data_IF_518168841692
#
_entry.id   IF_518168841692
#
_cell.length_a   1.000
_cell.length_b   1.000
_cell.length_c   1.000
_cell.angle_alpha   90.00
_cell.angle_beta   90.00
_cell.angle_gamma   90.00
#
_symmetry.space_group_name_H-M   'P 1'
#
loop_
_entity.id
_entity.type
_entity.pdbx_description
1 polymer ?
#
# COMPACT_ATOMS: atom_id res chain seq x y z
N UNK A 1 17.20 0.16 -15.63
CA UNK A 1 18.37 -0.83 -15.02
C UNK A 1 17.33 -2.64 -14.76
N UNK A 2 18.20 -3.66 -14.94
CA UNK A 2 17.77 -4.17 -15.35
C UNK A 2 17.65 -5.38 -14.40
N UNK A 3 16.08 -6.33 -14.25
CA UNK A 3 15.99 -7.64 -13.18
C UNK A 3 17.12 -8.62 -12.59
N UNK A 4 17.76 -8.87 -14.56
CA UNK A 4 18.76 -9.88 -14.31
C UNK A 4 19.96 -9.66 -13.82
N UNK A 5 20.37 -8.13 -13.66
CA UNK A 5 21.78 -7.80 -13.09
C UNK A 5 20.95 -7.78 -11.24
N UNK A 6 20.42 -7.84 -11.02
CA UNK A 6 19.57 -7.62 -9.37
C UNK A 6 19.79 -9.03 -9.25
N UNK A 7 19.53 -10.21 -10.08
CA UNK A 7 19.43 -11.76 -9.34
C UNK A 7 20.65 -12.50 -9.67
N UNK A 8 21.41 -11.96 -10.65
CA UNK A 8 23.14 -12.50 -10.70
C UNK A 8 23.99 -11.74 -10.10
N UNK A 9 24.23 -10.77 -9.17
CA UNK A 9 24.77 -10.36 -7.92
C UNK A 9 24.16 -10.78 -6.83
N UNK A 10 23.01 -10.96 -6.69
CA UNK A 10 22.28 -11.92 -5.49
C UNK A 10 22.44 -13.36 -5.40
N UNK A 11 22.57 -14.12 -6.65
CA UNK A 11 23.07 -15.78 -6.73
C UNK A 11 24.11 -15.93 -6.25
N UNK A 12 25.14 -14.94 -6.82
CA UNK A 12 26.61 -15.54 -6.72
C UNK A 12 27.49 -15.56 -4.78
N UNK A 13 26.53 -14.77 -3.56
CA UNK A 13 26.72 -14.85 -2.52
C UNK A 13 26.56 -15.27 -1.74
N UNK A 14 25.31 -16.40 -2.12
CA UNK A 14 24.61 -17.78 -1.50
C UNK A 14 25.47 -18.67 -1.36
N UNK A 15 26.28 -19.19 -1.97
CA UNK A 15 26.62 -20.15 -2.61
C UNK A 15 28.01 -20.81 -0.82
N UNK A 16 28.74 -19.16 -0.09
CA UNK A 16 29.25 -19.20 0.62
C UNK A 16 29.05 -19.72 2.31
N UNK A 17 27.45 -19.34 2.27
CA UNK A 17 26.77 -18.95 3.81
C UNK A 17 26.04 -20.06 4.27
N UNK A 18 25.61 -21.40 4.04
CA UNK A 18 24.98 -22.69 3.78
C UNK A 18 25.48 -23.23 5.84
N UNK A 19 26.69 -22.85 5.71
CA UNK A 19 27.02 -23.68 6.61
C UNK A 19 27.31 -23.01 8.37
N UNK A 20 27.09 -21.62 8.19
CA UNK A 20 27.56 -21.03 9.74
C UNK A 20 25.93 -20.63 10.24
N UNK A 21 24.91 -20.62 9.53
CA UNK A 21 23.42 -20.75 10.04
C UNK A 21 22.95 -21.25 11.10
N UNK A 22 23.55 -22.40 11.26
CA UNK A 22 22.69 -23.22 12.24
C UNK A 22 22.54 -22.92 13.68
N UNK A 23 23.95 -22.69 14.49
CA UNK A 23 24.17 -22.64 15.70
C UNK A 23 23.40 -21.83 16.29
N UNK A 24 23.61 -20.31 15.48
CA UNK A 24 23.23 -18.75 16.44
C UNK A 24 21.54 -19.00 15.98
N UNK A 25 21.04 -19.18 15.57
CA UNK A 25 19.24 -19.08 15.11
C UNK A 25 18.53 -19.65 16.22
N UNK A 26 18.44 -20.45 17.31
CA UNK A 26 17.68 -21.42 18.19
C UNK A 26 17.71 -20.26 19.54
N UNK A 27 18.33 -19.52 19.85
CA UNK A 27 18.47 -18.59 20.98
C UNK A 27 17.96 -16.98 21.01
N UNK A 28 18.48 -16.73 19.46
CA UNK A 28 17.77 -15.61 19.12
C UNK A 28 16.29 -15.24 18.79
N UNK A 29 15.38 -16.76 18.27
CA UNK A 29 14.18 -16.71 17.12
C UNK A 29 12.93 -16.36 18.28
N UNK A 30 13.14 -17.16 19.58
CA UNK A 30 12.13 -17.21 19.89
C UNK A 30 11.18 -16.73 20.66
N UNK A 31 11.87 -15.48 21.25
CA UNK A 31 11.25 -13.98 21.57
C UNK A 31 11.07 -13.13 20.87
N UNK A 32 11.46 -13.06 19.98
CA UNK A 32 11.81 -11.96 19.22
C UNK A 32 11.24 -12.15 17.87
N UNK A 33 11.35 -13.21 17.13
CA UNK A 33 10.81 -14.49 15.86
C UNK A 33 8.76 -13.89 16.78
N UNK A 34 8.90 -13.94 18.01
CA UNK A 34 6.96 -14.26 18.34
C UNK A 34 6.35 -12.45 18.41
N UNK A 35 7.40 -11.77 19.10
CA UNK A 35 6.84 -10.49 18.85
C UNK A 35 6.84 -9.95 17.80
N UNK A 36 7.32 -10.47 16.61
CA UNK A 36 7.58 -9.69 15.33
C UNK A 36 5.96 -10.51 14.72
N UNK A 37 6.17 -11.91 14.34
CA UNK A 37 4.94 -12.52 14.38
C UNK A 37 3.47 -12.53 14.67
N UNK A 38 3.13 -11.64 16.29
CA UNK A 38 2.09 -10.93 16.58
C UNK A 38 1.77 -9.48 15.89
N UNK A 39 2.86 -8.38 15.33
CA UNK A 39 2.76 -7.74 14.57
C UNK A 39 2.36 -7.87 12.99
N UNK A 40 3.09 -9.01 11.96
CA UNK A 40 2.09 -9.39 10.78
C UNK A 40 1.21 -9.83 11.08
N UNK A 41 0.52 -10.64 12.12
CA UNK A 41 -1.36 -11.20 12.62
C UNK A 41 -1.85 -9.79 12.80
N UNK A 42 -1.62 -8.76 13.59
CA UNK A 42 -2.32 -7.29 13.41
C UNK A 42 -2.55 -6.61 11.96
N UNK A 43 -1.61 -6.74 11.41
CA UNK A 43 -0.95 -6.08 10.15
C UNK A 43 -2.17 -6.69 9.22
N UNK A 44 -2.33 -8.14 9.43
CA UNK A 44 -3.04 -9.20 8.77
C UNK A 44 -5.15 -9.22 9.50
N UNK A 45 -5.06 -8.83 10.30
CA UNK A 45 -6.77 -8.21 11.12
C UNK A 45 -7.08 -6.93 10.59
N UNK A 46 -5.87 -5.51 10.17
CA UNK A 46 -6.09 -4.28 9.86
C UNK A 46 -6.63 -4.62 8.62
N UNK A 47 -5.81 -5.64 7.52
CA UNK A 47 -6.12 -5.62 6.18
C UNK A 47 -7.32 -6.36 5.58
N UNK A 48 -8.06 -7.23 6.72
CA UNK A 48 -9.24 -7.81 6.50
C UNK A 48 -10.31 -6.64 6.93
N UNK A 49 -10.49 -5.80 7.89
CA UNK A 49 -11.16 -4.65 8.38
C UNK A 49 -11.45 -3.92 7.29
N UNK A 50 -9.79 -3.58 6.45
CA UNK A 50 -9.82 -2.40 5.47
C UNK A 50 -10.68 -3.19 4.37
N UNK A 51 -10.42 -5.15 3.74
CA UNK A 51 -10.98 -5.63 2.46
C UNK A 51 -12.73 -5.13 2.60
N UNK A 52 -13.32 -5.51 3.82
CA UNK A 52 -14.69 -5.51 4.26
C UNK A 52 -15.17 -4.22 4.68
N UNK A 53 -14.26 -3.21 4.49
CA UNK A 53 -15.22 -1.49 4.16
C UNK A 53 -14.83 -1.46 2.90
N UNK A 54 -13.74 -1.54 2.01
CA UNK A 54 -13.61 -1.02 0.63
C UNK A 54 -15.02 -2.46 0.07
N UNK A 55 -15.45 -3.77 0.38
CA UNK A 55 -16.47 -4.39 -0.18
C UNK A 55 -17.75 -3.39 -0.08
N UNK A 56 -18.07 -3.06 0.96
CA UNK A 56 -19.38 -1.89 1.29
C UNK A 56 -18.77 -0.53 0.54
N UNK A 57 -17.73 -0.34 0.04
CA UNK A 57 -17.46 0.91 -0.33
C UNK A 57 -18.20 0.78 -2.26
N UNK A 58 -17.77 -0.83 -2.64
CA UNK A 58 -18.44 -1.00 -3.98
C UNK A 58 -19.40 -1.51 -4.21
N UNK A 59 -20.26 -1.76 -2.99
CA UNK A 59 -21.29 -2.33 -3.31
C UNK A 59 -22.63 -0.74 -3.30
N UNK A 60 -21.87 -0.19 -2.02
CA UNK A 60 -22.72 1.95 -2.61
C UNK A 60 -22.23 2.30 -3.75
N UNK A 61 -21.34 2.43 -3.75
CA UNK A 61 -21.25 2.82 -5.42
C UNK A 61 -21.69 2.23 -6.34
N UNK A 62 -22.24 0.96 -6.62
CA UNK A 62 -22.66 0.19 -7.54
C UNK A 62 -23.61 0.12 -7.45
N UNK A 63 -24.69 0.42 -6.31
CA UNK A 63 -26.09 0.65 -6.26
C UNK A 63 -26.37 2.45 -6.66
N UNK A 64 -25.46 3.04 -6.51
CA UNK A 64 -25.39 4.20 -6.96
C UNK A 64 -25.33 4.78 -8.34
N UNK A 65 -24.51 4.28 -8.84
CA UNK A 65 -24.69 4.04 -10.55
C UNK A 65 -25.34 3.14 -10.96
N UNK A 66 -26.09 2.56 -10.96
CA UNK A 66 -27.79 1.79 -11.16
C UNK A 66 -28.54 2.27 -10.90
N UNK A 67 -28.27 3.02 -10.23
CA UNK A 67 -30.27 4.14 -10.11
C UNK A 67 -29.41 5.35 -11.03
N UNK A 68 -28.67 5.49 -11.28
CA UNK A 68 -27.96 7.12 -11.92
C UNK A 68 -27.88 6.74 -13.57
N UNK A 69 -28.73 6.47 -14.57
CA UNK A 69 -28.37 5.35 -15.42
C UNK A 69 -27.64 6.89 -16.47
N UNK A 70 -28.17 8.35 -16.19
CA UNK A 70 -27.66 9.04 -17.04
C UNK A 70 -26.11 9.46 -16.60
N UNK A 71 -25.95 10.00 -18.05
CA UNK A 71 -24.08 10.17 -18.13
C UNK A 71 -24.58 11.67 -17.33
N UNK A 72 -23.80 11.23 -16.33
CA UNK A 72 -23.55 12.82 -15.57
C UNK A 72 -22.41 13.01 -14.60
N UNK A 73 -21.95 14.14 -14.39
CA UNK A 73 -20.45 14.26 -13.73
C UNK A 73 -20.42 13.39 -12.28
N UNK A 74 -21.42 13.32 -11.70
CA UNK A 74 -21.64 12.67 -10.52
C UNK A 74 -21.15 10.57 -10.50
N UNK A 75 -21.92 10.48 -11.47
CA UNK A 75 -22.05 9.14 -12.06
C UNK A 75 -20.58 8.95 -12.62
N UNK A 76 -19.89 9.44 -13.41
CA UNK A 76 -18.44 9.53 -13.73
C UNK A 76 -17.26 9.28 -12.95
N UNK A 77 -17.78 10.21 -11.75
CA UNK A 77 -16.64 10.71 -10.07
C UNK A 77 -17.16 9.54 -9.57
N UNK A 78 -18.43 8.47 -9.70
CA UNK A 78 -18.66 7.14 -8.95
C UNK A 78 -17.66 5.98 -9.73
N UNK A 79 -18.02 6.71 -10.75
CA UNK A 79 -16.95 5.15 -11.35
C UNK A 79 -15.23 5.16 -11.26
N UNK A 80 -15.36 6.43 -11.41
CA UNK A 80 -13.66 6.48 -11.01
C UNK A 80 -13.22 5.78 -9.15
N UNK A 81 -14.10 6.59 -8.62
CA UNK A 81 -14.11 5.95 -7.19
C UNK A 81 -14.35 4.50 -6.70
N UNK A 82 -15.21 3.73 -7.92
CA UNK A 82 -15.27 2.22 -7.75
C UNK A 82 -14.07 1.89 -8.12
N UNK A 83 -13.31 2.14 -9.28
CA UNK A 83 -12.12 1.87 -9.64
C UNK A 83 -11.00 1.57 -8.49
N UNK A 84 -10.79 2.72 -8.32
CA UNK A 84 -10.02 2.82 -6.79
C UNK A 84 -10.55 1.57 -5.87
N UNK A 85 -12.24 1.59 -5.49
CA UNK A 85 -12.30 0.77 -4.39
C UNK A 85 -12.16 -0.56 -4.99
N UNK A 86 -12.24 -1.24 -6.18
CA UNK A 86 -11.57 -2.55 -6.36
C UNK A 86 -10.37 -2.91 -6.10
N UNK A 87 -9.56 -1.72 -6.67
CA UNK A 87 -7.93 -1.92 -6.93
C UNK A 87 -7.97 -2.01 -5.41
N UNK A 88 -7.80 -1.34 -4.38
CA UNK A 88 -7.97 -1.30 -3.11
C UNK A 88 -8.28 -2.82 -2.50
N UNK A 89 -9.67 -3.32 -2.55
CA UNK A 89 -9.89 -4.51 -2.22
C UNK A 89 -8.89 -5.45 -3.37
N UNK A 90 -8.65 -5.43 -4.15
CA UNK A 90 -7.52 -6.22 -4.65
C UNK A 90 -6.31 -6.37 -3.85
N UNK A 91 -6.23 -5.29 -3.74
CA UNK A 91 -4.95 -4.63 -3.34
C UNK A 91 -4.13 -5.69 -1.60
N UNK A 92 -5.66 -5.62 -1.25
CA UNK A 92 -5.57 -5.41 0.35
C UNK A 92 -5.68 -7.61 0.55
N UNK A 93 -6.31 -8.08 -0.11
CA UNK A 93 -6.40 -9.45 -0.46
C UNK A 93 -5.06 -10.07 -1.09
N UNK A 94 -4.11 -9.15 -1.95
CA UNK A 94 -2.64 -9.40 -2.48
C UNK A 94 -2.13 -9.52 -1.18
N UNK A 95 -1.94 -8.39 -0.72
CA UNK A 95 -1.48 -8.04 1.09
C UNK A 95 -1.99 -9.58 1.58
N UNK A 96 -3.48 -10.02 2.33
CA UNK A 96 -3.30 -11.00 2.79
C UNK A 96 -2.81 -12.32 2.47
N UNK A 97 -2.72 -12.72 1.22
CA UNK A 97 -2.30 -14.08 1.01
C UNK A 97 -0.97 -13.66 0.73
N UNK A 98 -0.18 -12.88 0.91
CA UNK A 98 1.66 -12.88 0.89
C UNK A 98 1.57 -13.24 2.25
N UNK A 99 1.26 -12.11 3.24
CA UNK A 99 1.21 -12.71 4.63
C UNK A 99 1.20 -14.10 5.13
N UNK A 100 -0.33 -14.41 4.37
CA UNK A 100 -0.42 -15.97 5.06
C UNK A 100 1.04 -16.85 4.24
N UNK A 101 1.42 -16.74 3.09
CA UNK A 101 2.07 -17.59 2.61
C UNK A 101 3.90 -17.53 3.54
N UNK A 102 3.71 -16.55 4.26
CA UNK A 102 5.28 -16.12 4.88
C UNK A 102 5.42 -17.83 5.99
N UNK A 103 6.21 -18.31 5.65
CA UNK A 103 6.52 -19.54 6.47
C UNK A 103 7.89 -19.22 7.26
N UNK A 104 7.60 -19.25 8.57
CA UNK A 104 8.55 -18.37 9.48
C UNK A 104 9.75 -19.78 9.60
N UNK A 105 9.69 -20.78 9.11
CA UNK A 105 10.60 -22.25 9.75
C UNK A 105 11.50 -22.20 8.24
N UNK A 106 11.38 -21.31 7.40
CA UNK A 106 12.30 -20.92 6.16
C UNK A 106 13.89 -20.35 6.44
N UNK A 107 14.70 -20.37 5.78
CA UNK A 107 16.03 -19.94 5.89
C UNK A 107 15.69 -18.42 6.05
N UNK A 108 17.00 -17.73 6.96
CA UNK A 108 16.34 -16.08 7.42
C UNK A 108 16.31 -15.22 5.74
N UNK A 109 17.20 -15.55 5.00
CA UNK A 109 17.42 -15.19 3.06
C UNK A 109 16.07 -15.31 2.59
N UNK A 110 15.26 -16.27 2.61
CA UNK A 110 13.66 -16.53 2.21
C UNK A 110 12.94 -15.26 2.63
N UNK A 111 12.96 -15.48 4.27
CA UNK A 111 11.83 -14.12 5.18
C UNK A 111 12.26 -13.61 4.95
N UNK A 112 13.73 -13.05 4.53
CA UNK A 112 14.12 -11.55 4.38
C UNK A 112 13.15 -10.96 3.20
N UNK A 113 13.30 -12.03 1.85
CA UNK A 113 12.60 -11.32 0.33
C UNK A 113 11.25 -11.04 0.45
N UNK A 114 10.68 -12.55 1.41
CA UNK A 114 9.26 -12.30 1.65
C UNK A 114 8.69 -10.86 2.26
N UNK A 115 9.23 -10.31 3.24
CA UNK A 115 9.13 -8.95 4.10
C UNK A 115 9.99 -8.07 3.29
N UNK A 116 10.53 -7.77 2.08
CA UNK A 116 10.89 -6.99 0.90
C UNK A 116 9.86 -6.79 0.65
N UNK A 117 9.50 -8.13 -0.21
CA UNK A 117 7.97 -8.15 -0.99
C UNK A 117 6.34 -7.17 -0.67
N UNK A 118 6.75 -7.81 0.69
CA UNK A 118 5.64 -7.24 1.49
C UNK A 118 5.42 -5.63 1.56
N UNK A 119 6.65 -5.25 2.06
CA UNK A 119 7.25 -4.06 1.89
C UNK A 119 6.85 -3.06 0.62
N UNK A 120 7.15 -3.36 -0.46
CA UNK A 120 6.96 -3.44 -1.71
C UNK A 120 6.06 -3.22 -2.35
N UNK A 121 5.02 -4.15 -1.90
CA UNK A 121 3.30 -4.03 -2.16
C UNK A 121 2.80 -3.31 -1.60
N UNK A 122 2.99 -3.23 -0.51
CA UNK A 122 2.68 -2.38 0.62
C UNK A 122 2.70 -0.44 0.11
N UNK A 123 4.15 -0.16 -0.28
CA UNK A 123 4.46 1.40 -1.00
C UNK A 123 3.53 1.46 -2.32
N UNK A 124 3.58 0.07 -3.52
CA UNK A 124 3.22 0.60 -4.20
C UNK A 124 1.46 0.61 -4.27
N UNK A 125 0.79 -0.13 -3.68
CA UNK A 125 -0.64 -0.53 -3.56
C UNK A 125 -0.43 1.32 -2.48
N UNK A 126 -0.29 1.56 -1.72
CA UNK A 126 -0.45 3.30 -1.09
C UNK A 126 0.07 4.13 -1.84
N UNK A 127 0.74 4.15 -2.99
CA UNK A 127 1.18 5.28 -4.52
C UNK A 127 -0.91 5.25 -5.05
N UNK A 128 -1.01 3.83 -5.52
CA UNK A 128 -2.35 3.70 -6.57
C UNK A 128 -3.39 4.44 -5.82
N UNK A 129 -3.46 4.20 -4.47
CA UNK A 129 -4.85 4.50 -3.87
C UNK A 129 -4.56 6.24 -3.49
N UNK A 130 -3.63 6.84 -3.60
CA UNK A 130 -3.05 8.28 -3.16
C UNK A 130 -3.33 8.94 -4.19
N UNK A 131 -3.00 7.87 -6.21
CA UNK A 131 -3.29 8.79 -7.22
C UNK A 131 -5.26 9.17 -7.36
N UNK A 132 -6.02 8.46 -6.44
CA UNK A 132 -7.51 8.60 -5.96
C UNK A 132 -7.62 10.17 -5.24
N UNK A 133 -6.71 10.87 -4.60
CA UNK A 133 -6.77 11.92 -3.78
C UNK A 133 -7.30 13.24 -4.50
N UNK A 134 -6.88 13.33 -5.70
CA UNK A 134 -7.21 14.50 -6.26
C UNK A 134 -8.99 14.26 -7.12
N UNK A 135 -9.67 13.06 -6.22
CA UNK A 135 -10.43 13.71 -6.48
C UNK A 135 -11.28 13.40 -4.99
N UNK A 136 -10.91 14.28 -4.21
CA UNK A 136 -11.14 14.63 -2.69
C UNK A 136 -12.64 15.00 -2.49
N UNK A 137 -13.21 15.86 -3.49
CA UNK A 137 -14.62 16.24 -3.40
C UNK A 137 -15.44 15.10 -4.08
N UNK A 138 -14.84 14.18 -4.99
CA UNK A 138 -16.20 13.27 -5.12
C UNK A 138 -16.47 12.11 -3.98
N UNK A 139 -15.58 12.28 -2.93
CA UNK A 139 -15.82 11.45 -1.54
C UNK A 139 -16.94 12.45 -1.49
N UNK A 140 -16.89 13.66 -1.49
CA UNK A 140 -17.94 14.24 -0.48
C UNK A 140 -18.93 14.50 -1.03
N UNK A 141 -19.44 14.97 -2.60
CA UNK A 141 -20.08 14.84 -3.45
C UNK A 141 -21.20 13.64 -2.94
N UNK A 142 -20.26 12.22 -3.60
CA UNK A 142 -21.48 11.08 -3.37
C UNK A 142 -21.76 10.71 -2.28
N UNK A 143 -20.27 10.90 -1.05
CA UNK A 143 -20.60 10.88 0.22
C UNK A 143 -22.19 10.83 1.03
N UNK A 144 -22.09 12.54 0.22
CA UNK A 144 -23.50 12.76 0.68
C UNK A 144 -24.93 12.67 0.29
N UNK A 145 -24.37 12.22 -1.09
CA UNK A 145 -26.08 11.86 -1.14
C UNK A 145 -25.85 10.51 -1.34
N UNK A 146 -25.42 9.66 -1.26
CA UNK A 146 -25.23 8.14 -0.81
C UNK A 146 -25.93 7.81 0.49
N UNK A 147 -25.59 8.36 1.23
CA UNK A 147 -25.72 8.17 3.02
C UNK A 147 -26.57 9.49 3.68
N UNK A 148 -27.03 10.45 2.81
CA UNK A 148 -28.08 11.49 3.38
C UNK A 148 -29.48 11.83 2.29
N UNK A 149 -28.76 11.03 0.75
CA UNK A 149 -30.03 11.85 0.33
C UNK A 149 -29.93 13.16 -0.02
N UNK A 150 -29.03 13.68 0.13
CA UNK A 150 -28.12 15.27 -0.43
C UNK A 150 -27.63 15.22 -1.76
N UNK A 151 -28.30 15.44 -2.78
CA UNK A 151 -27.09 16.13 -3.85
C UNK A 151 -26.12 17.85 -3.25
N UNK A 152 -25.50 17.51 -2.86
CA UNK A 152 -24.52 18.37 -2.73
C UNK A 152 -24.19 19.73 -3.90
N UNK A 153 -23.64 18.32 -5.00
CA UNK A 153 -23.75 18.98 -6.58
C UNK A 153 -24.81 19.75 -7.51
N UNK A 154 -26.21 19.74 -6.65
CA UNK A 154 -26.88 20.82 -7.33
C UNK A 154 -27.26 21.68 -7.08
N UNK A 155 -26.68 22.18 -5.69
CA UNK A 155 -26.53 23.40 -4.99
C UNK A 155 -25.27 24.08 -5.09
N UNK A 156 -24.49 23.81 -6.39
CA UNK A 156 -23.01 24.73 -5.94
C UNK A 156 -23.17 25.22 -7.27
N UNK A 157 -22.96 26.09 -6.77
CA UNK A 157 -22.51 27.61 -8.09
C UNK A 157 -21.62 27.38 -8.83
N UNK A 158 -22.01 28.02 -9.90
CA UNK A 158 -20.96 27.64 -10.94
C UNK A 158 -19.75 28.13 -10.95
N UNK A 159 -19.19 28.99 -10.10
CA UNK A 159 -17.87 29.57 -10.46
C UNK A 159 -17.22 28.48 -8.77
N UNK A 160 -17.74 27.66 -7.97
CA UNK A 160 -17.48 26.87 -7.14
C UNK A 160 -17.30 25.50 -7.70
N UNK A 161 -17.78 25.07 -8.88
CA UNK A 161 -17.43 23.70 -9.62
C UNK A 161 -15.95 23.64 -10.44
N UNK A 162 -16.05 25.66 -11.11
CA UNK A 162 -14.70 25.66 -11.78
C UNK A 162 -13.66 25.76 -10.39
N UNK A 163 -14.14 26.47 -9.53
CA UNK A 163 -12.51 26.18 -8.38
C UNK A 163 -12.36 25.08 -7.66
N UNK A 164 -12.90 23.55 -7.63
CA UNK A 164 -13.32 22.85 -7.76
C UNK A 164 -12.49 21.45 -8.37
N UNK A 165 -12.69 22.15 -9.49
CA UNK A 165 -12.45 21.32 -10.79
C UNK A 165 -10.62 21.65 -10.84
N UNK A 166 -10.28 22.87 -10.75
CA UNK A 166 -8.77 23.44 -10.98
C UNK A 166 -8.37 23.23 -9.72
N UNK A 167 -8.49 23.07 -8.61
CA UNK A 167 -7.86 22.40 -7.21
C UNK A 167 -7.76 21.59 -7.41
N UNK A 168 -8.90 20.07 -7.97
CA UNK A 168 -8.56 19.09 -8.38
C UNK A 168 -7.46 18.84 -9.37
N UNK A 169 -7.26 19.46 -10.66
CA UNK A 169 -6.27 19.58 -11.51
C UNK A 169 -4.37 19.65 -10.60
N UNK A 170 -5.17 20.54 -10.29
CA UNK A 170 -3.29 21.32 -9.31
C UNK A 170 -2.99 19.81 -8.40
N UNK A 171 -4.14 19.03 -7.68
CA UNK A 171 -3.92 18.38 -6.49
C UNK A 171 -3.16 17.29 -7.64
N UNK A 172 -4.30 17.09 -8.85
CA UNK A 172 -3.60 16.02 -9.80
C UNK A 172 -2.13 16.00 -10.36
N UNK A 173 -1.43 16.95 -10.42
CA UNK A 173 -0.01 17.54 -10.47
C UNK A 173 0.71 17.29 -9.66
N UNK A 174 0.24 17.66 -8.48
CA UNK A 174 1.06 17.78 -7.12
C UNK A 174 1.35 16.40 -6.63
N UNK A 175 0.32 15.57 -6.48
CA UNK A 175 0.10 14.22 -6.17
C UNK A 175 1.13 13.56 -7.23
N UNK A 176 0.84 13.67 -9.14
CA UNK A 176 2.05 13.21 -9.74
C UNK A 176 2.99 13.04 -9.10
N UNK A 177 3.75 14.50 -8.94
CA UNK A 177 4.84 14.82 -8.39
C UNK A 177 5.43 14.30 -7.35
N UNK A 178 4.91 14.09 -6.27
CA UNK A 178 5.67 13.55 -4.87
C UNK A 178 5.33 11.77 -5.09
N UNK A 179 4.68 11.61 -6.21
CA UNK A 179 4.30 9.90 -6.48
C UNK A 179 5.72 9.26 -6.72
N UNK A 180 5.97 10.52 -8.31
CA UNK A 180 7.14 9.79 -8.67
C UNK A 180 8.33 10.18 -7.98
N UNK A 181 8.39 11.00 -7.03
CA UNK A 181 9.82 11.14 -6.05
C UNK A 181 9.42 9.15 -5.07
N UNK A 182 8.54 9.75 -4.28
CA UNK A 182 8.41 8.52 -3.63
C UNK A 182 8.58 7.11 -4.40
N UNK A 183 9.89 6.64 -4.00
CA UNK A 183 10.34 5.31 -4.36
C UNK A 183 11.62 5.16 -3.53
N UNK A 184 12.43 3.79 -3.40
CA UNK A 184 12.97 2.80 -2.79
C UNK A 184 14.49 3.55 -3.36
N UNK A 185 14.61 4.18 -4.42
CA UNK A 185 15.84 5.01 -4.81
C UNK A 185 16.03 5.86 -4.62
N UNK A 186 15.03 6.57 -4.34
CA UNK A 186 15.06 8.64 -3.52
C UNK A 186 15.12 8.09 -1.90
N UNK A 187 15.60 7.28 -1.23
CA UNK A 187 15.31 7.12 -0.20
C UNK A 187 16.79 7.84 1.07
N UNK A 188 17.14 8.33 -0.20
CA UNK A 188 18.66 9.71 0.04
C UNK A 188 17.23 10.88 1.29
N UNK A 189 16.63 11.45 0.51
CA UNK A 189 16.04 11.95 0.93
C UNK A 189 15.22 11.90 1.97
N UNK A 190 15.36 12.73 3.02
CA UNK A 190 15.10 12.77 4.54
C UNK A 190 13.16 12.51 4.10
N UNK A 191 12.25 13.44 3.87
CA UNK A 191 11.22 13.14 3.75
C UNK A 191 11.00 12.07 2.54
N UNK A 192 11.35 10.78 2.01
CA UNK A 192 10.90 10.20 1.62
C UNK A 192 11.29 8.66 2.10
N UNK A 193 12.08 9.17 2.51
CA UNK A 193 12.88 7.74 3.79
C UNK A 193 11.19 7.83 5.31
N UNK A 194 10.94 9.22 5.79
CA UNK A 194 10.07 9.08 6.69
C UNK A 194 8.53 8.69 6.15
N UNK A 195 7.70 8.98 4.94
CA UNK A 195 7.07 8.54 4.11
C UNK A 195 7.14 7.33 3.65
N UNK A 196 8.37 7.06 3.61
CA UNK A 196 8.11 5.37 3.29
C UNK A 196 7.89 4.31 4.68
N UNK A 197 8.78 4.87 5.40
CA UNK A 197 8.89 4.41 6.82
C UNK A 197 7.10 4.45 7.28
N UNK A 198 6.30 5.66 6.87
CA UNK A 198 5.45 6.13 7.67
C UNK A 198 4.59 4.92 7.21
N UNK A 199 4.28 4.72 5.20
CA UNK A 199 3.11 3.64 4.98
C UNK A 199 3.43 2.16 4.84
N UNK A 200 5.06 2.40 5.03
CA UNK A 200 5.54 0.45 5.08
C UNK A 200 5.43 -0.18 6.71
N UNK A 201 5.45 1.22 7.58
CA UNK A 201 5.43 0.95 8.97
C UNK A 201 7.05 1.05 9.29
N UNK A 202 7.49 1.56 10.49
CA UNK A 202 8.91 1.93 10.82
C UNK A 202 9.54 0.50 11.26
N UNK A 203 8.15 -0.39 12.14
CA UNK A 203 9.11 -1.98 12.28
C UNK A 203 9.15 -3.02 11.01
N UNK A 204 8.54 -2.76 9.95
CA UNK A 204 9.19 -3.76 8.63
C UNK A 204 9.86 -3.08 7.86
N UNK A 205 10.50 -1.87 8.17
CA UNK A 205 11.80 -1.36 7.85
C UNK A 205 12.49 -1.73 8.52
N UNK A 206 12.30 -1.80 9.83
CA UNK A 206 12.94 -2.08 11.33
C UNK A 206 13.96 -3.45 11.21
N UNK A 207 12.71 -4.64 10.70
CA UNK A 207 12.83 -5.81 10.41
C UNK A 207 13.40 -6.22 9.15
N UNK A 208 13.77 -5.68 8.19
CA UNK A 208 14.32 -5.31 6.96
C UNK A 208 15.39 -5.20 7.36
N UNK A 209 15.72 -3.92 7.81
CA UNK A 209 17.17 -3.36 8.36
C UNK A 209 17.81 -4.31 9.15
N UNK A 210 17.04 -4.90 10.44
CA UNK A 210 17.65 -5.72 11.29
C UNK A 210 18.59 -7.17 10.97
N UNK A 211 17.62 -7.43 9.22
CA UNK A 211 18.11 -8.80 9.32
C UNK A 211 19.34 -8.39 8.20
N UNK A 212 19.49 -7.35 7.54
CA UNK A 212 20.26 -7.05 6.89
C UNK A 212 21.56 -6.63 7.87
N UNK A 213 21.48 -6.24 9.02
CA UNK A 213 22.76 -5.88 10.07
C UNK A 213 23.19 -7.28 10.53
N UNK A 214 22.00 -8.52 10.40
CA UNK A 214 22.81 -10.17 10.89
C UNK A 214 23.81 -10.02 9.51
N UNK A 215 23.67 -9.82 8.27
CA UNK A 215 24.24 -10.38 7.71
C UNK A 215 25.96 -9.42 7.68
N UNK A 216 25.62 -8.04 7.92
CA UNK A 216 26.85 -7.43 7.61
C UNK A 216 28.07 -7.53 8.74
N UNK A 217 27.17 -8.17 10.42
CA UNK A 217 27.76 -8.66 11.33
C UNK A 217 29.22 -9.54 11.05
N UNK A 218 28.53 -10.52 10.23
CA UNK A 218 29.17 -11.68 9.64
C UNK A 218 30.42 -11.47 8.55
N UNK A 219 30.52 -10.62 8.01
CA UNK A 219 31.44 -10.06 7.17
C UNK A 219 33.34 -9.18 7.66
#
# INVERSE_FOLDING_TARGET
MNLDNFRNTWQQQNSFNESAITINQSMLSETKVNKQMKELSNMKWARIIESVIFFFIILLLGQYIAKNVSVSAPVISALILAVFAIVGLAGNIGQIVHIYNIDYAKPISQLQKDIYRLCSHKLQLTKLLLMSAPFYMAYVFIGFDVLFEIDLFAHLEQHMVWFYSVSSLVLLIATGCVLAKLNYTNIKAPWVKRAIAFIVGERLVTMALFIKSIELSDS
#
